data_IF_528783620964
#
_entry.id   IF_528783620964
#
_cell.length_a   1.000
_cell.length_b   1.000
_cell.length_c   1.000
_cell.angle_alpha   90.00
_cell.angle_beta   90.00
_cell.angle_gamma   90.00
#
_symmetry.space_group_name_H-M   'P 1'
#
loop_
_entity.id
_entity.type
_entity.pdbx_description
1 polymer ?
#
# COMPACT_ATOMS: atom_id res chain seq x y z
N UNK A 1 -30.27 34.10 1.60
CA UNK A 1 -29.08 33.14 2.51
C UNK A 1 -27.76 33.11 2.19
N UNK A 2 -26.86 33.56 1.44
CA UNK A 2 -25.91 32.74 1.18
C UNK A 2 -24.48 34.05 1.40
N UNK A 3 -24.86 35.16 2.30
CA UNK A 3 -23.95 35.91 2.36
C UNK A 3 -23.17 36.00 4.20
N UNK A 4 -23.57 34.92 4.69
CA UNK A 4 -23.37 34.61 5.81
C UNK A 4 -21.87 33.81 6.28
N UNK A 5 -21.58 33.02 4.47
CA UNK A 5 -20.91 31.98 4.98
C UNK A 5 -19.36 32.07 3.88
N UNK A 6 -19.01 33.53 3.47
CA UNK A 6 -17.87 33.80 3.09
C UNK A 6 -17.15 34.70 4.23
N UNK A 7 -15.85 34.07 4.34
CA UNK A 7 -14.61 35.02 4.64
C UNK A 7 -13.69 36.11 4.05
N UNK A 8 -12.72 36.73 4.27
CA UNK A 8 -11.96 37.15 3.61
C UNK A 8 -10.57 37.00 4.05
N UNK A 9 -9.80 36.52 3.04
CA UNK A 9 -8.14 36.12 3.00
C UNK A 9 -7.15 37.18 3.99
N UNK A 10 -6.65 37.31 4.86
CA UNK A 10 -5.94 38.06 6.03
C UNK A 10 -4.65 38.11 5.63
N UNK A 11 -4.23 36.79 5.51
CA UNK A 11 -2.54 36.85 5.72
C UNK A 11 -2.08 35.19 5.07
N UNK A 12 -1.25 35.22 4.15
CA UNK A 12 -0.93 34.07 3.15
C UNK A 12 0.50 33.80 3.50
N UNK A 13 0.71 32.75 4.04
CA UNK A 13 1.98 32.32 4.58
C UNK A 13 2.59 31.12 4.06
N UNK A 14 3.08 30.62 2.53
CA UNK A 14 2.89 29.24 1.60
C UNK A 14 1.83 29.14 1.61
N UNK A 15 2.02 27.65 2.37
CA UNK A 15 0.12 26.63 2.17
C UNK A 15 -0.54 27.34 3.32
N UNK A 16 -0.31 28.27 4.07
CA UNK A 16 -0.76 28.16 5.43
C UNK A 16 -2.03 29.52 5.19
N UNK A 17 -3.34 29.82 5.34
CA UNK A 17 -3.75 30.60 4.90
C UNK A 17 -4.44 30.88 5.93
N UNK A 18 -4.83 32.07 6.56
CA UNK A 18 -5.25 32.95 7.60
C UNK A 18 -6.96 33.44 6.69
N UNK A 19 -7.92 33.21 7.15
CA UNK A 19 -9.38 33.61 7.02
C UNK A 19 -10.24 34.39 8.29
N UNK A 20 -10.72 35.41 7.63
CA UNK A 20 -11.85 36.38 8.34
C UNK A 20 -13.13 36.63 7.75
N UNK A 21 -14.08 35.81 8.73
CA UNK A 21 -15.07 35.79 9.10
C UNK A 21 -15.82 36.88 9.62
N UNK A 22 -17.61 37.16 9.18
CA UNK A 22 -18.05 37.93 10.12
C UNK A 22 -18.60 37.49 11.59
N UNK A 23 -19.77 36.70 10.87
CA UNK A 23 -20.69 36.29 12.10
C UNK A 23 -20.60 35.02 12.08
N UNK A 24 -19.84 34.29 11.19
CA UNK A 24 -19.99 32.75 10.92
C UNK A 24 -18.30 31.84 11.34
N UNK A 25 -18.22 31.71 11.85
CA UNK A 25 -17.09 30.47 12.19
C UNK A 25 -17.01 29.22 11.53
N UNK A 26 -16.38 28.97 10.70
CA UNK A 26 -16.04 27.43 10.14
C UNK A 26 -15.44 26.59 11.23
N UNK A 27 -16.12 25.46 10.94
CA UNK A 27 -15.96 24.06 11.78
C UNK A 27 -14.56 23.72 11.36
N UNK A 28 -13.77 23.17 12.49
CA UNK A 28 -12.01 22.42 12.10
C UNK A 28 -12.61 21.51 10.98
N UNK A 29 -11.75 21.19 10.25
CA UNK A 29 -11.98 20.31 9.12
C UNK A 29 -12.85 20.85 7.85
N UNK A 30 -13.57 21.80 7.62
CA UNK A 30 -14.04 21.85 6.78
C UNK A 30 -13.45 22.88 5.69
N UNK A 31 -13.95 22.46 4.70
CA UNK A 31 -13.49 22.54 3.09
C UNK A 31 -13.89 23.89 3.07
N UNK A 32 -13.22 24.86 2.58
CA UNK A 32 -13.64 26.51 2.36
C UNK A 32 -12.64 26.63 0.73
N UNK A 33 -13.80 26.91 -0.23
CA UNK A 33 -13.15 27.13 -1.48
C UNK A 33 -12.95 28.49 -1.57
N UNK A 34 -11.86 29.23 -2.78
CA UNK A 34 -11.60 30.04 -3.39
C UNK A 34 -11.39 29.96 -4.55
N UNK A 35 -11.55 30.86 -5.69
CA UNK A 35 -10.55 30.38 -6.88
C UNK A 35 -9.43 31.30 -7.35
N UNK A 36 -8.55 31.51 -7.99
CA UNK A 36 -6.91 31.85 -8.32
C UNK A 36 -6.49 31.54 -9.56
N UNK A 37 -6.64 33.27 -9.90
CA UNK A 37 -6.13 33.53 -11.19
C UNK A 37 -4.59 33.78 -11.31
N UNK A 38 -4.14 32.75 -12.47
CA UNK A 38 -2.33 32.50 -12.20
C UNK A 38 -2.44 33.86 -13.59
N UNK A 39 -0.98 34.07 -13.58
CA UNK A 39 -0.13 35.03 -14.14
C UNK A 39 -0.54 34.85 -15.62
N UNK A 40 -1.16 33.87 -16.24
CA UNK A 40 -1.35 33.51 -17.60
C UNK A 40 -2.73 33.77 -17.70
N UNK A 41 -3.57 34.00 -16.67
CA UNK A 41 -5.14 34.18 -16.81
C UNK A 41 -6.01 33.30 -16.95
N UNK A 42 -5.70 32.14 -16.53
CA UNK A 42 -5.97 30.76 -16.14
C UNK A 42 -6.21 30.62 -14.67
N UNK A 43 -7.73 30.82 -14.54
CA UNK A 43 -8.64 30.54 -12.81
C UNK A 43 -8.55 28.83 -12.84
N UNK A 44 -8.19 28.46 -10.97
CA UNK A 44 -8.58 27.64 -11.03
C UNK A 44 -9.08 27.53 -9.43
N UNK A 45 -9.70 26.52 -9.08
CA UNK A 45 -10.26 26.57 -7.87
C UNK A 45 -9.38 26.20 -6.75
N UNK A 46 -9.39 26.78 -5.54
CA UNK A 46 -8.22 25.92 -4.41
C UNK A 46 -9.22 25.78 -3.20
N UNK A 47 -8.52 24.55 -2.79
CA UNK A 47 -9.29 24.19 -1.44
C UNK A 47 -8.55 24.44 -0.43
N UNK A 48 -8.78 25.00 0.79
CA UNK A 48 -8.69 25.38 2.14
C UNK A 48 -9.04 24.37 3.15
N UNK A 49 -8.42 23.51 3.79
CA UNK A 49 -8.72 23.05 4.64
C UNK A 49 -8.56 23.82 6.16
N UNK A 50 -9.65 23.66 7.38
CA UNK A 50 -9.65 24.93 8.14
C UNK A 50 -8.90 23.94 9.14
N UNK A 51 -7.99 24.34 9.78
CA UNK A 51 -6.97 23.94 10.91
C UNK A 51 -6.92 23.90 12.36
N UNK A 52 -7.36 25.11 12.23
CA UNK A 52 -7.25 26.17 13.77
C UNK A 52 -8.28 26.93 13.75
N UNK A 53 -9.11 27.84 14.82
CA UNK A 53 -9.14 28.91 15.22
C UNK A 53 -8.08 29.84 15.99
N UNK A 54 -8.12 30.91 15.36
CA UNK A 54 -7.30 31.73 16.50
C UNK A 54 -8.12 32.88 16.86
N UNK A 55 -9.18 32.65 17.12
CA UNK A 55 -10.13 34.06 17.93
C UNK A 55 -10.93 34.67 16.93
N UNK A 56 -11.35 36.11 17.37
CA UNK A 56 -11.83 37.27 16.68
C UNK A 56 -12.73 36.61 15.13
N UNK A 57 -13.34 35.46 15.22
CA UNK A 57 -14.06 34.79 13.66
C UNK A 57 -12.63 35.01 12.53
N UNK A 58 -11.53 33.90 12.90
CA UNK A 58 -10.66 34.29 12.28
C UNK A 58 -10.02 32.77 12.42
N UNK A 59 -9.96 31.99 11.22
CA UNK A 59 -9.46 30.43 11.06
C UNK A 59 -8.10 30.26 10.22
N UNK A 60 -7.36 29.66 11.18
CA UNK A 60 -5.79 29.07 10.21
C UNK A 60 -6.68 28.20 9.07
N UNK A 61 -6.28 28.07 7.77
CA UNK A 61 -6.10 26.69 7.10
C UNK A 61 -5.53 26.24 6.15
N UNK A 62 -5.05 25.08 5.68
CA UNK A 62 -3.54 24.47 5.20
C UNK A 62 -4.31 24.14 3.51
N UNK A 63 -3.38 24.36 3.02
CA UNK A 63 -4.25 25.19 1.13
C UNK A 63 -3.99 23.32 0.57
N UNK A 64 -4.72 23.14 0.08
CA UNK A 64 -4.36 21.24 -0.94
C UNK A 64 -3.96 21.86 -2.21
N UNK A 65 -3.61 23.03 -2.59
CA UNK A 65 -3.12 23.47 -3.85
C UNK A 65 -2.47 24.25 -4.03
N UNK A 66 -1.25 24.79 -4.44
CA UNK A 66 -0.68 25.94 -4.49
C UNK A 66 -1.28 27.33 -4.51
N UNK A 67 -0.76 27.95 -3.51
CA UNK A 67 -1.49 29.29 -3.56
C UNK A 67 -0.62 30.49 -4.32
N UNK A 68 0.32 30.15 -4.81
CA UNK A 68 0.38 31.20 -5.87
C UNK A 68 -0.62 32.26 -6.67
N UNK A 69 -0.67 33.29 -6.29
CA UNK A 69 -1.82 33.86 -7.31
C UNK A 69 -2.68 34.65 -6.26
N UNK A 70 -2.66 33.98 -4.86
CA UNK A 70 -3.68 34.36 -3.74
C UNK A 70 -3.46 35.46 -3.21
N UNK A 71 -4.46 36.65 -3.04
CA UNK A 71 -4.17 38.23 -2.63
C UNK A 71 -5.06 37.85 -1.25
N UNK A 72 -4.46 38.76 -0.59
CA UNK A 72 -5.08 39.73 1.06
C UNK A 72 -6.43 40.05 0.41
N UNK A 73 -7.47 40.14 1.53
CA UNK A 73 -8.95 40.60 0.91
C UNK A 73 -9.70 39.42 -0.10
N UNK A 74 -9.18 38.60 -0.66
CA UNK A 74 -9.86 37.64 -1.49
C UNK A 74 -10.89 36.68 -1.01
N UNK A 75 -11.83 36.62 -1.37
CA UNK A 75 -13.35 35.61 -0.89
C UNK A 75 -13.18 34.77 -0.69
N UNK A 76 -13.39 33.91 0.40
CA UNK A 76 -13.31 32.17 0.33
C UNK A 76 -14.84 32.00 1.43
N UNK A 77 -15.42 31.20 0.62
CA UNK A 77 -16.56 30.37 1.00
C UNK A 77 -16.64 29.21 1.48
N UNK A 78 -17.20 28.81 2.63
CA UNK A 78 -17.40 27.87 3.43
C UNK A 78 -18.37 27.21 2.96
N UNK A 79 -17.64 25.88 2.46
CA UNK A 79 -18.90 24.57 1.99
C UNK A 79 -19.66 24.60 3.33
N UNK A 80 -19.50 24.59 4.56
CA UNK A 80 -20.29 23.97 5.51
C UNK A 80 -19.97 22.27 5.95
N UNK A 81 -18.58 21.68 5.58
CA UNK A 81 -18.61 20.28 5.61
C UNK A 81 -16.87 20.04 4.94
N UNK A 82 -16.27 19.12 5.62
CA UNK A 82 -14.80 18.79 5.04
C UNK A 82 -14.73 18.27 3.92
N UNK A 83 -13.52 18.07 3.21
CA UNK A 83 -13.01 17.63 2.19
C UNK A 83 -14.47 16.34 1.65
N UNK A 84 -14.95 16.22 0.60
CA UNK A 84 -16.12 15.52 -0.10
C UNK A 84 -14.90 14.83 -0.86
N UNK A 85 -14.73 13.59 -1.73
CA UNK A 85 -14.40 12.96 -2.69
C UNK A 85 -15.88 11.89 -3.46
N UNK A 86 -15.72 12.00 -4.60
CA UNK A 86 -16.27 11.16 -5.52
C UNK A 86 -16.00 10.06 -5.30
N UNK A 87 -16.77 8.85 -4.97
CA UNK A 87 -16.66 6.96 -4.67
C UNK A 87 -17.53 6.34 -5.22
N UNK A 88 -16.87 5.01 -5.75
CA UNK A 88 -18.22 3.95 -6.23
C UNK A 88 -17.82 3.58 -7.32
N UNK A 89 -18.07 2.92 -8.65
CA UNK A 89 -17.55 2.19 -9.40
C UNK A 89 -16.80 3.33 -11.13
N UNK A 90 -17.74 4.49 -10.61
CA UNK A 90 -16.87 5.33 -11.55
C UNK A 90 -15.64 5.66 -11.42
N UNK A 91 -14.95 6.02 -10.27
CA UNK A 91 -13.41 5.92 -9.98
C UNK A 91 -12.68 5.37 -10.17
N UNK A 92 -13.19 3.99 -10.51
CA UNK A 92 -12.23 2.87 -11.04
C UNK A 92 -11.46 2.70 -12.42
N UNK A 93 -10.06 2.58 -12.74
CA UNK A 93 -9.41 3.22 -13.87
C UNK A 93 -9.00 4.39 -13.99
N UNK A 94 -9.38 5.37 -13.21
CA UNK A 94 -9.43 6.60 -13.11
C UNK A 94 -8.27 7.19 -12.12
N UNK A 95 -7.45 8.34 -11.95
CA UNK A 95 -6.52 9.42 -11.18
C UNK A 95 -7.27 10.07 -10.96
N UNK A 96 -7.08 10.46 -9.22
CA UNK A 96 -8.15 11.61 -8.76
C UNK A 96 -6.83 12.14 -7.79
N UNK A 97 -6.85 13.24 -7.50
CA UNK A 97 -6.25 14.28 -6.66
C UNK A 97 -6.41 14.42 -4.78
N UNK A 98 -6.45 14.72 -4.18
CA UNK A 98 -6.41 14.52 -2.52
C UNK A 98 -8.10 15.32 -2.51
N UNK A 99 -8.78 16.13 -3.58
CA UNK A 99 -9.86 16.72 -3.31
C UNK A 99 -11.00 16.24 -4.42
N UNK A 100 -10.33 15.09 -5.25
CA UNK A 100 -11.16 13.94 -5.58
C UNK A 100 -11.46 14.67 -7.12
N UNK A 101 -10.78 15.78 -7.70
CA UNK A 101 -10.98 15.84 -9.27
C UNK A 101 -9.77 14.98 -10.06
N UNK A 102 -10.59 14.65 -11.35
CA UNK A 102 -9.54 14.01 -11.97
C UNK A 102 -8.08 14.71 -12.94
N UNK A 103 -7.24 13.93 -12.77
CA UNK A 103 -5.93 14.33 -13.19
C UNK A 103 -5.30 14.00 -14.51
N UNK A 104 -6.11 12.61 -14.70
CA UNK A 104 -5.90 11.83 -15.87
C UNK A 104 -6.37 12.32 -17.60
N UNK A 105 -6.67 13.64 -17.53
CA UNK A 105 -7.32 14.21 -19.05
C UNK A 105 -7.89 13.04 -19.88
N UNK A 106 -8.86 12.52 -18.57
CA UNK A 106 -10.29 11.90 -18.89
C UNK A 106 -11.45 12.41 -18.97
N UNK A 107 -11.04 13.60 -18.57
CA UNK A 107 -12.82 14.32 -18.49
C UNK A 107 -13.58 13.79 -16.36
N UNK A 108 -14.53 14.37 -16.33
CA UNK A 108 -15.30 14.43 -15.51
C UNK A 108 -15.41 13.04 -15.09
N UNK A 109 -15.41 13.17 -13.49
CA UNK A 109 -15.85 11.50 -12.77
C UNK A 109 -17.48 11.66 -12.75
N UNK A 110 -18.33 10.63 -13.36
CA UNK A 110 -19.82 10.77 -13.12
C UNK A 110 -20.14 10.17 -12.17
N UNK A 111 -19.86 10.68 -10.96
CA UNK A 111 -19.98 10.14 -9.57
C UNK A 111 -21.34 10.09 -8.98
N UNK A 112 -22.20 9.06 -8.40
CA UNK A 112 -23.22 9.58 -7.93
C UNK A 112 -23.14 9.74 -6.11
N UNK A 113 -22.12 9.71 -5.48
CA UNK A 113 -22.09 10.00 -4.65
C UNK A 113 -20.58 10.48 -4.14
N UNK A 114 -21.14 11.33 -3.35
CA UNK A 114 -19.40 11.78 -2.52
C UNK A 114 -19.70 11.53 -0.88
N UNK A 115 -18.42 11.15 -0.43
CA UNK A 115 -18.14 11.08 1.13
C UNK A 115 -16.96 11.86 1.69
N UNK A 116 -17.27 12.33 3.10
CA UNK A 116 -15.87 12.89 3.59
C UNK A 116 -14.65 12.10 3.75
N UNK A 117 -13.36 12.67 3.59
CA UNK A 117 -12.11 12.16 3.63
C UNK A 117 -11.79 11.86 5.51
N UNK A 118 -13.01 13.03 6.04
CA UNK A 118 -12.39 12.95 7.57
C UNK A 118 -14.00 11.82 8.45
N UNK A 119 -13.57 10.34 8.38
CA UNK A 119 -15.12 9.56 8.89
C UNK A 119 -14.06 8.94 10.27
N UNK A 120 -14.68 8.52 11.18
CA UNK A 120 -15.13 7.76 12.56
C UNK A 120 -14.92 6.05 11.88
N UNK A 121 -14.02 5.12 12.91
CA UNK A 121 -13.33 4.16 12.11
C UNK A 121 -14.62 3.23 12.25
N UNK A 122 -15.28 2.04 12.00
CA UNK A 122 -16.10 1.21 12.41
C UNK A 122 -15.97 0.91 13.88
N UNK A 123 -17.33 1.04 13.87
CA UNK A 123 -18.17 1.44 15.35
C UNK A 123 -17.43 -0.66 15.87
N UNK A 124 -17.59 -0.72 17.23
CA UNK A 124 -17.38 -2.02 17.69
C UNK A 124 -18.20 -3.03 17.43
N UNK A 125 -19.33 -2.90 17.34
CA UNK A 125 -20.50 -3.74 17.12
C UNK A 125 -20.61 -4.43 15.24
N UNK A 126 -19.78 -3.20 14.36
CA UNK A 126 -19.62 -3.57 13.06
C UNK A 126 -18.26 -4.68 12.67
N UNK A 127 -17.31 -4.60 13.46
CA UNK A 127 -16.37 -5.07 13.37
C UNK A 127 -16.44 -6.62 13.28
N UNK A 128 -15.61 -7.38 12.48
CA UNK A 128 -15.74 -8.51 12.18
C UNK A 128 -14.16 -8.75 13.15
N UNK A 129 -14.30 -9.73 13.78
CA UNK A 129 -13.13 -10.11 15.02
C UNK A 129 -12.81 -11.78 14.28
N UNK A 130 -13.20 -12.26 13.33
CA UNK A 130 -12.45 -13.35 13.06
C UNK A 130 -11.05 -13.32 12.52
N UNK A 131 -10.04 -13.78 12.59
CA UNK A 131 -8.77 -14.23 12.12
C UNK A 131 -8.73 -15.09 11.03
N UNK A 132 -8.90 -14.42 9.97
CA UNK A 132 -9.14 -14.94 8.69
C UNK A 132 -7.44 -14.54 7.57
N UNK A 133 -7.19 -15.37 7.06
CA UNK A 133 -6.04 -15.36 6.01
C UNK A 133 -6.88 -14.89 4.82
N UNK A 134 -5.56 -13.66 4.52
CA UNK A 134 -6.04 -13.22 3.44
C UNK A 134 -5.16 -13.99 2.13
N UNK A 135 -5.66 -14.62 1.05
CA UNK A 135 -4.69 -15.70 0.53
C UNK A 135 -4.54 -14.90 -1.34
N UNK A 136 -3.16 -14.74 -1.19
CA UNK A 136 -3.10 -13.93 -2.29
C UNK A 136 -2.61 -14.73 -3.55
N UNK A 137 -2.31 -15.90 -3.44
CA UNK A 137 -1.94 -16.99 -4.82
C UNK A 137 -0.76 -16.42 -4.93
N UNK A 138 0.30 -16.08 -3.88
CA UNK A 138 1.58 -15.73 -4.11
C UNK A 138 2.43 -16.92 -2.82
N UNK A 139 3.07 -17.69 -3.47
CA UNK A 139 3.63 -19.00 -2.81
C UNK A 139 4.40 -18.37 -1.54
N UNK A 140 5.22 -17.69 -1.67
CA UNK A 140 6.17 -17.00 -0.58
C UNK A 140 5.42 -16.57 0.22
N UNK A 141 4.60 -15.43 0.09
CA UNK A 141 3.69 -14.61 0.91
C UNK A 141 2.59 -16.17 1.86
N UNK A 142 1.82 -16.48 0.70
CA UNK A 142 1.17 -17.22 1.39
C UNK A 142 1.53 -18.20 2.60
N UNK A 143 2.38 -18.94 2.10
CA UNK A 143 3.07 -19.66 3.47
C UNK A 143 3.68 -19.45 4.19
N UNK A 144 4.59 -17.99 4.39
CA UNK A 144 5.67 -17.94 5.40
C UNK A 144 5.20 -16.23 5.88
N UNK A 145 4.64 -15.79 5.22
CA UNK A 145 4.12 -14.61 6.48
C UNK A 145 2.81 -13.95 5.81
N UNK A 146 1.93 -15.53 6.16
CA UNK A 146 0.53 -14.53 5.08
C UNK A 146 -0.48 -13.32 5.47
N UNK A 147 -1.21 -12.96 5.04
CA UNK A 147 -1.76 -11.37 5.16
C UNK A 147 -3.02 -11.92 6.11
N UNK A 148 -3.38 -10.97 7.21
CA UNK A 148 -4.85 -11.09 7.66
C UNK A 148 -6.06 -10.36 6.87
N UNK A 149 -7.23 -10.66 6.49
CA UNK A 149 -7.91 -10.31 5.67
C UNK A 149 -8.46 -9.18 6.90
N UNK A 150 -8.53 -7.53 6.61
CA UNK A 150 -8.62 -6.55 7.46
C UNK A 150 -7.14 -5.96 7.92
N UNK A 151 -6.30 -6.78 7.69
CA UNK A 151 -4.69 -6.57 8.76
C UNK A 151 -4.33 -5.44 7.50
N UNK A 152 -3.21 -5.18 8.58
CA UNK A 152 -2.22 -3.96 7.94
C UNK A 152 -0.66 -4.80 7.68
N UNK A 153 -0.38 -4.78 6.32
CA UNK A 153 1.42 -4.81 6.07
C UNK A 153 1.77 -3.92 5.86
N UNK A 154 3.17 -4.50 6.14
CA UNK A 154 4.35 -3.42 5.87
C UNK A 154 4.97 -3.74 4.40
N UNK A 155 5.20 -3.04 3.72
CA UNK A 155 6.75 -3.38 2.41
C UNK A 155 7.57 -2.42 2.16
N UNK A 156 8.44 -3.64 2.78
CA UNK A 156 10.10 -2.63 2.93
C UNK A 156 10.92 -3.73 1.58
N UNK A 157 11.63 -2.31 1.23
CA UNK A 157 12.20 -2.99 -0.13
C UNK A 157 13.29 -1.17 -0.77
N UNK A 158 14.24 -1.90 -0.86
CA UNK A 158 15.23 -0.64 -1.90
C UNK A 158 14.61 -0.43 -3.48
N UNK A 159 15.31 0.33 -4.05
CA UNK A 159 15.03 0.72 -5.35
C UNK A 159 15.34 -0.57 -6.25
N UNK A 160 14.74 -1.07 -6.91
CA UNK A 160 14.93 -2.30 -8.40
C UNK A 160 14.61 -3.70 -7.75
N UNK A 161 13.90 -4.08 -6.37
CA UNK A 161 13.45 -5.06 -5.69
C UNK A 161 12.10 -5.69 -6.23
N UNK A 162 11.42 -5.37 -7.33
CA UNK A 162 10.53 -5.80 -7.56
C UNK A 162 9.29 -4.85 -6.97
N UNK A 163 9.14 -4.16 -6.52
CA UNK A 163 7.93 -3.92 -5.04
C UNK A 163 6.70 -3.28 -6.42
N UNK A 164 7.17 -2.78 -7.33
CA UNK A 164 5.87 -2.27 -8.14
C UNK A 164 5.44 -3.64 -8.99
N UNK A 165 5.84 -4.39 -9.47
CA UNK A 165 5.60 -5.38 -9.71
C UNK A 165 4.66 -6.49 -8.68
N UNK A 166 5.21 -6.85 -7.68
CA UNK A 166 4.34 -7.13 -6.39
C UNK A 166 3.16 -6.50 -6.52
N UNK A 167 3.38 -5.16 -5.98
CA UNK A 167 1.84 -4.73 -5.75
C UNK A 167 0.82 -4.63 -7.02
N UNK A 168 1.62 -4.81 -8.65
CA UNK A 168 0.72 -4.96 -9.49
C UNK A 168 -0.08 -6.35 -9.87
N UNK A 169 1.07 -7.45 -8.99
CA UNK A 169 0.19 -8.85 -9.29
C UNK A 169 -0.70 -9.18 -7.70
N UNK A 170 -0.37 -8.57 -6.72
CA UNK A 170 -1.56 -8.64 -5.80
C UNK A 170 -2.62 -7.60 -5.94
N UNK A 171 -2.80 -6.66 -7.10
CA UNK A 171 -4.31 -6.13 -7.19
C UNK A 171 -4.84 -7.05 -8.34
N UNK A 172 -3.81 -7.60 -9.64
CA UNK A 172 -4.36 -8.47 -10.53
C UNK A 172 -5.15 -9.43 -10.01
N UNK A 173 -4.32 -10.02 -8.36
CA UNK A 173 -4.55 -11.90 -8.02
C UNK A 173 -6.19 -11.34 -7.07
N UNK A 174 -6.02 -10.23 -6.52
CA UNK A 174 -7.42 -9.40 -5.61
C UNK A 174 -8.68 -9.89 -6.62
N UNK A 175 -8.47 -9.51 -7.89
CA UNK A 175 -9.82 -9.70 -8.54
C UNK A 175 -10.08 -10.86 -9.47
N UNK A 176 -9.04 -11.51 -9.33
CA UNK A 176 -9.20 -12.70 -10.04
C UNK A 176 -9.86 -13.90 -8.76
N UNK A 177 -9.08 -14.23 -7.79
CA UNK A 177 -9.53 -15.03 -6.77
C UNK A 177 -10.62 -14.57 -5.84
N UNK A 178 -10.75 -13.02 -5.94
CA UNK A 178 -11.64 -12.78 -4.53
C UNK A 178 -13.09 -11.82 -4.85
N UNK A 179 -11.99 -11.33 -6.29
CA UNK A 179 -13.29 -10.62 -7.29
C UNK A 179 -13.68 -8.98 -6.67
N UNK A 180 -13.06 -8.26 -6.19
CA UNK A 180 -12.47 -7.52 -5.04
C UNK A 180 -11.95 -6.54 -5.79
N UNK A 181 -11.86 -5.40 -5.40
CA UNK A 181 -11.29 -4.31 -5.87
C UNK A 181 -9.93 -4.04 -5.25
N UNK A 182 -9.49 -2.42 -5.87
CA UNK A 182 -7.97 -2.15 -5.21
C UNK A 182 -8.03 -0.79 -5.58
N UNK A 183 -7.57 0.13 -4.12
CA UNK A 183 -7.40 1.47 -4.19
C UNK A 183 -5.82 1.01 -3.82
N UNK A 184 -5.18 2.63 -5.22
CA UNK A 184 -3.29 3.07 -5.27
C UNK A 184 -3.85 4.52 -4.50
N UNK A 185 -3.19 4.84 -3.38
CA UNK A 185 -2.94 5.97 -2.60
C UNK A 185 -1.48 6.12 -2.49
N UNK A 186 -0.89 7.23 -4.00
CA UNK A 186 0.17 7.67 -3.86
C UNK A 186 0.58 8.63 -3.14
N UNK A 187 1.85 8.33 -2.25
CA UNK A 187 1.55 9.63 -0.92
C UNK A 187 2.92 10.49 -1.14
N UNK A 188 3.22 11.29 -1.25
CA UNK A 188 4.28 12.41 -2.00
C UNK A 188 5.32 11.21 -2.79
N UNK A 189 4.90 10.78 -3.70
CA UNK A 189 6.28 10.03 -4.71
C UNK A 189 6.34 10.71 -5.88
N UNK A 190 7.27 10.55 -6.60
CA UNK A 190 7.43 11.18 -7.77
C UNK A 190 6.53 11.10 -8.96
N UNK A 191 5.90 12.37 -9.61
CA UNK A 191 5.15 12.20 -10.71
C UNK A 191 5.43 11.17 -11.57
N UNK A 192 6.55 11.08 -12.14
CA UNK A 192 6.98 9.94 -13.07
C UNK A 192 6.97 8.60 -12.36
N UNK A 193 7.14 8.33 -11.77
CA UNK A 193 6.89 6.90 -11.28
C UNK A 193 5.47 6.37 -10.86
N UNK A 194 4.40 7.50 -10.44
CA UNK A 194 3.17 7.76 -10.42
C UNK A 194 2.24 7.23 -12.11
N UNK A 195 3.23 7.59 -12.72
CA UNK A 195 2.69 7.97 -14.33
C UNK A 195 3.50 6.30 -15.02
N UNK A 196 4.91 6.13 -14.54
CA UNK A 196 4.55 4.99 -14.98
C UNK A 196 3.98 3.46 -14.61
N UNK A 197 3.62 3.64 -13.41
CA UNK A 197 2.82 3.03 -12.50
C UNK A 197 1.73 2.35 -13.27
N UNK A 198 1.06 3.57 -13.82
CA UNK A 198 -0.37 4.14 -14.27
C UNK A 198 -0.20 3.42 -15.80
N UNK A 199 0.40 3.57 -16.71
CA UNK A 199 0.58 2.86 -17.89
C UNK A 199 1.10 1.36 -17.79
N UNK A 200 2.40 1.25 -16.59
CA UNK A 200 2.24 -0.54 -16.38
C UNK A 200 1.04 -1.26 -16.08
N UNK A 201 -0.12 -0.56 -15.13
CA UNK A 201 -1.38 -1.32 -14.77
C UNK A 201 -1.97 -1.46 -15.98
N UNK A 202 -2.12 -0.21 -17.31
CA UNK A 202 -2.72 -0.44 -18.54
C UNK A 202 -2.50 -1.47 -19.30
N UNK A 203 -0.94 -1.78 -19.11
CA UNK A 203 0.24 -3.03 -20.16
C UNK A 203 -0.52 -3.97 -19.57
N UNK A 204 -0.26 -4.39 -18.55
CA UNK A 204 -0.41 -5.59 -17.55
C UNK A 204 -1.54 -5.75 -17.86
N UNK A 205 -3.27 -4.57 -18.25
CA UNK A 205 -4.20 -5.31 -17.82
C UNK A 205 -5.36 -4.94 -16.74
N UNK A 206 -4.81 -4.08 -15.85
CA UNK A 206 -5.24 -4.26 -14.45
C UNK A 206 -5.79 -2.79 -14.76
N UNK A 207 -5.50 -2.15 -15.73
CA UNK A 207 -6.72 -0.76 -16.11
C UNK A 207 -7.14 -1.25 -17.59
N UNK A 208 -8.12 -1.38 -17.97
CA UNK A 208 -8.32 -1.25 -19.14
C UNK A 208 -8.45 -0.32 -20.27
N UNK A 209 -7.16 -0.20 -21.17
CA UNK A 209 -7.84 0.75 -21.72
C UNK A 209 -8.76 1.10 -22.34
N UNK A 210 -9.44 0.55 -23.07
CA UNK A 210 -10.95 0.63 -23.68
C UNK A 210 -12.08 0.57 -22.84
N UNK A 211 -12.16 0.11 -21.82
CA UNK A 211 -13.87 0.33 -20.96
C UNK A 211 -12.54 0.36 -19.42
N UNK A 212 -13.45 1.51 -18.93
CA UNK A 212 -12.46 1.86 -17.82
C UNK A 212 -13.41 1.14 -16.68
N UNK A 213 -14.51 0.78 -16.79
CA UNK A 213 -15.40 0.36 -15.80
C UNK A 213 -15.29 -1.26 -15.48
N UNK A 214 -14.46 -1.78 -16.37
CA UNK A 214 -13.85 -3.71 -16.17
C UNK A 214 -12.75 -2.90 -15.23
N UNK A 215 -11.98 -1.72 -15.41
CA UNK A 215 -10.69 -1.88 -14.42
C UNK A 215 -10.84 -2.18 -12.85
N UNK A 216 -9.66 -2.58 -12.48
CA UNK A 216 -9.91 -3.23 -10.68
C UNK A 216 -9.28 -2.42 -9.62
N UNK A 217 -8.94 -1.10 -10.23
CA UNK A 217 -8.22 -0.79 -9.44
C UNK A 217 -8.65 0.82 -9.00
N UNK A 218 -8.42 2.04 -8.22
CA UNK A 218 -8.61 3.37 -8.51
C UNK A 218 -7.42 4.24 -7.63
N UNK A 219 -7.13 5.02 -8.53
CA UNK A 219 -5.95 5.81 -8.42
C UNK A 219 -5.71 6.97 -7.65
N UNK A 220 -5.41 7.32 -6.48
CA UNK A 220 -5.33 8.37 -5.53
C UNK A 220 -3.87 8.84 -5.86
N UNK A 221 -3.93 10.12 -5.99
CA UNK A 221 -2.22 10.76 -6.35
C UNK A 221 -2.57 12.22 -5.42
N UNK A 222 -1.06 12.27 -4.68
CA UNK A 222 -0.60 13.28 -3.68
C UNK A 222 0.48 13.67 -3.87
N UNK A 223 1.38 14.07 -5.34
CA UNK A 223 2.47 14.05 -5.72
C UNK A 223 3.64 14.43 -4.71
N UNK A 224 4.99 14.19 -4.46
CA UNK A 224 6.24 15.41 -4.27
C UNK A 224 5.94 16.52 -4.10
N UNK A 225 5.46 17.06 -5.61
CA UNK A 225 5.55 18.42 -5.61
C UNK A 225 4.46 19.19 -5.47
N UNK A 226 3.05 18.61 -4.61
CA UNK A 226 1.67 19.28 -4.34
C UNK A 226 1.94 20.02 -2.44
N UNK A 227 1.54 20.33 -2.55
CA UNK A 227 1.24 21.51 -0.66
C UNK A 227 1.51 20.42 0.29
N UNK A 228 1.86 20.73 1.37
CA UNK A 228 2.02 19.60 2.59
C UNK A 228 0.53 18.92 2.79
N UNK A 229 -0.32 20.14 2.38
CA UNK A 229 -1.78 19.69 2.92
C UNK A 229 -2.27 18.80 2.06
N UNK A 230 -2.11 18.70 0.45
CA UNK A 230 -2.42 17.65 -0.19
C UNK A 230 -1.93 16.62 0.15
N UNK A 231 -0.46 16.34 0.48
CA UNK A 231 0.29 14.94 0.73
C UNK A 231 0.15 14.38 2.02
N UNK A 232 -0.76 15.28 3.08
CA UNK A 232 -1.29 14.72 4.49
C UNK A 232 -2.62 14.45 4.42
N UNK A 233 -3.38 14.35 3.48
CA UNK A 233 -4.55 14.06 3.12
C UNK A 233 -5.25 13.16 1.89
N UNK A 234 -4.10 13.20 1.05
CA UNK A 234 -4.25 12.19 -0.01
C UNK A 234 -4.75 10.49 0.24
N UNK A 235 -3.95 9.88 1.46
CA UNK A 235 -4.26 8.92 2.12
C UNK A 235 -5.27 8.42 2.69
N UNK A 236 -6.28 9.53 3.32
CA UNK A 236 -7.42 9.49 3.64
C UNK A 236 -8.36 10.28 2.58
N UNK A 237 -8.46 10.29 1.25
CA UNK A 237 -9.13 10.06 0.20
C UNK A 237 -8.88 8.93 -0.60
N UNK A 238 -7.79 7.99 -0.23
CA UNK A 238 -7.88 6.86 -0.82
C UNK A 238 -8.62 5.79 0.05
N UNK A 239 -8.64 5.87 1.55
CA UNK A 239 -9.05 4.91 2.33
C UNK A 239 -10.70 5.61 1.81
N UNK A 240 -11.34 6.57 1.89
CA UNK A 240 -12.58 6.98 1.87
C UNK A 240 -12.82 6.41 0.33
N UNK A 241 -12.33 5.99 -0.43
CA UNK A 241 -12.68 5.36 -1.33
C UNK A 241 -12.83 3.78 -1.90
N UNK A 242 -12.17 3.37 -0.58
CA UNK A 242 -11.99 2.14 -0.01
C UNK A 242 -12.70 1.57 0.90
N UNK A 243 -13.23 2.50 1.99
CA UNK A 243 -14.24 2.42 2.58
C UNK A 243 -15.52 1.98 1.89
N UNK A 244 -15.96 2.90 0.55
CA UNK A 244 -16.82 2.80 -0.47
C UNK A 244 -17.16 1.12 -0.49
N UNK A 245 -15.94 0.70 -1.27
CA UNK A 245 -16.59 -0.39 -1.46
C UNK A 245 -16.71 -1.64 -0.35
N UNK A 246 -16.29 -0.95 0.36
CA UNK A 246 -16.26 -2.11 2.08
C UNK A 246 -17.84 -1.84 2.27
N UNK A 247 -18.05 -1.18 2.75
CA UNK A 247 -19.28 -0.77 3.84
C UNK A 247 -20.61 -1.01 2.39
N UNK A 248 -20.49 -0.20 1.54
CA UNK A 248 -21.70 -0.31 0.38
C UNK A 248 -21.44 -1.24 -0.25
N UNK A 249 -20.27 -1.26 -0.79
CA UNK A 249 -20.70 -2.72 -1.96
C UNK A 249 -20.68 -4.25 -1.29
N UNK A 250 -20.06 -4.25 0.12
CA UNK A 250 -20.06 -5.04 0.86
C UNK A 250 -18.69 -6.35 -0.14
N UNK A 251 -17.64 -5.49 -0.33
CA UNK A 251 -16.64 -6.21 -1.16
C UNK A 251 -15.08 -6.31 -0.49
N UNK A 252 -14.14 -7.19 -0.70
CA UNK A 252 -13.02 -7.54 -0.04
C UNK A 252 -12.32 -6.43 -0.67
N UNK A 253 -11.36 -5.17 -0.53
CA UNK A 253 -10.72 -4.43 -0.82
C UNK A 253 -9.36 -4.47 -0.44
N UNK A 254 -8.31 -4.08 -1.58
CA UNK A 254 -6.82 -3.98 -1.59
C UNK A 254 -6.79 -2.76 -1.26
N UNK A 255 -5.99 -1.65 -0.44
CA UNK A 255 -5.14 -0.44 -0.05
C UNK A 255 -4.26 -0.70 0.11
N UNK A 256 -3.63 -0.38 -1.13
CA UNK A 256 -2.09 0.27 -1.16
C UNK A 256 -1.76 1.48 -0.83
N UNK A 257 -0.83 1.90 0.33
CA UNK A 257 -0.49 3.22 0.48
C UNK A 257 1.09 3.34 0.25
N UNK A 258 1.68 4.03 -0.90
CA UNK A 258 2.70 3.94 -1.14
C UNK A 258 3.73 5.71 -1.22
N UNK A 259 4.21 6.51 0.09
CA UNK A 259 4.76 5.49 0.90
C UNK A 259 4.15 6.28 2.38
N UNK A 260 4.10 5.79 2.87
CA UNK A 260 3.45 5.87 4.60
C UNK A 260 3.98 7.15 5.50
N UNK A 261 5.41 6.35 4.94
CA UNK A 261 6.75 7.63 5.83
C UNK A 261 6.05 8.82 5.44
N UNK A 262 5.64 9.50 4.34
CA UNK A 262 5.73 10.48 3.27
C UNK A 262 3.69 10.88 4.21
N UNK A 263 2.85 10.33 4.53
CA UNK A 263 2.27 11.04 5.44
C UNK A 263 2.27 11.77 6.48
N UNK A 264 3.25 10.91 7.34
CA UNK A 264 4.16 11.61 8.52
C UNK A 264 4.73 12.58 8.34
N UNK A 265 5.57 12.81 7.27
CA UNK A 265 6.64 13.52 6.90
C UNK A 265 5.62 15.00 6.52
N UNK A 266 4.60 14.65 5.67
CA UNK A 266 3.60 15.81 5.68
C UNK A 266 3.11 16.62 6.89
N UNK A 267 2.46 15.65 7.42
CA UNK A 267 1.71 15.73 8.40
C UNK A 267 2.63 17.22 9.33
N UNK A 268 4.16 16.42 9.94
CA UNK A 268 5.17 17.06 10.28
C UNK A 268 5.07 18.32 10.00
N UNK A 269 5.13 18.93 8.46
CA UNK A 269 5.06 19.86 7.48
C UNK A 269 4.04 20.99 8.06
N UNK A 270 2.99 20.29 8.10
CA UNK A 270 1.65 21.14 8.39
C UNK A 270 1.27 21.55 9.42
N UNK A 271 1.78 20.43 10.37
CA UNK A 271 1.90 20.86 11.69
C UNK A 271 3.15 22.26 12.38
N UNK A 272 4.11 22.49 11.67
CA UNK A 272 5.15 23.69 11.60
C UNK A 272 4.43 24.62 11.07
N UNK A 273 3.83 24.53 10.13
CA UNK A 273 3.02 25.65 9.61
C UNK A 273 2.18 26.63 10.68
N UNK A 274 1.19 25.54 11.27
CA UNK A 274 0.30 25.79 12.33
C UNK A 274 1.18 26.09 13.64
N UNK A 275 2.52 26.64 13.55
CA UNK A 275 2.94 26.91 14.69
C UNK A 275 3.00 25.95 16.09
N UNK A 276 2.53 24.55 16.25
CA UNK A 276 2.46 23.82 16.98
C UNK A 276 4.05 23.61 17.14
N UNK A 277 4.44 23.18 18.78
CA UNK A 277 5.91 22.81 19.22
C UNK A 277 6.34 21.48 18.50
N UNK A 278 7.00 21.07 17.98
CA UNK A 278 7.77 20.19 17.80
C UNK A 278 7.99 18.98 18.84
N UNK A 279 7.88 17.83 18.75
CA UNK A 279 8.20 16.73 19.38
C UNK A 279 9.50 15.81 19.33
N UNK A 280 9.75 14.69 19.60
CA UNK A 280 11.13 13.88 19.28
C UNK A 280 11.61 14.27 17.57
N UNK A 281 12.87 14.37 17.45
CA UNK A 281 13.45 14.11 16.23
C UNK A 281 12.11 15.48 14.91
N UNK A 282 11.62 16.45 15.59
CA UNK A 282 11.16 17.30 15.11
C UNK A 282 9.83 16.57 14.35
N UNK A 283 9.13 15.45 14.74
CA UNK A 283 7.72 15.12 14.14
C UNK A 283 6.48 16.27 14.84
N UNK A 284 5.86 16.15 14.45
CA UNK A 284 4.09 16.43 14.88
C UNK A 284 3.87 15.61 16.35
N UNK A 285 3.62 16.59 17.39
CA UNK A 285 3.43 16.15 18.67
C UNK A 285 1.93 15.23 18.39
N UNK A 286 1.32 15.46 17.49
CA UNK A 286 0.33 14.38 17.15
C UNK A 286 0.33 13.13 16.41
N UNK A 287 2.07 13.11 16.03
CA UNK A 287 1.99 12.05 15.72
C UNK A 287 1.04 10.35 15.35
N UNK A 288 1.24 10.09 16.88
CA UNK A 288 0.71 8.57 16.79
C UNK A 288 -1.11 8.53 17.05
N UNK A 289 -1.85 9.70 17.27
CA UNK A 289 -2.78 9.87 16.78
C UNK A 289 -3.26 10.25 15.62
N UNK A 290 -2.73 11.03 14.78
CA UNK A 290 -3.37 10.83 12.92
C UNK A 290 -2.65 9.39 12.38
N UNK A 291 -1.52 8.42 12.94
CA UNK A 291 -1.42 7.47 12.34
C UNK A 291 -2.27 6.82 12.88
N UNK A 292 -2.96 6.75 14.27
CA UNK A 292 -3.78 5.94 14.48
C UNK A 292 -5.18 6.04 13.98
N UNK A 293 -5.81 7.39 13.87
CA UNK A 293 -6.98 7.70 13.26
C UNK A 293 -6.80 6.99 11.68
N UNK A 294 -5.96 7.19 10.98
CA UNK A 294 -6.16 6.46 9.71
C UNK A 294 -5.96 4.92 9.58
N UNK A 295 -5.07 4.23 10.58
CA UNK A 295 -4.91 3.02 11.11
C UNK A 295 -6.17 2.00 11.19
N UNK A 296 -7.02 2.85 12.30
CA UNK A 296 -8.33 2.23 12.84
C UNK A 296 -9.07 1.89 11.65
N UNK A 297 -9.30 2.98 10.83
CA UNK A 297 -9.95 2.50 9.66
C UNK A 297 -10.12 1.50 8.64
N UNK A 298 -8.80 0.83 8.62
CA UNK A 298 -8.33 -0.23 7.82
C UNK A 298 -8.36 -1.48 8.71
N UNK A 299 -9.82 -2.08 8.02
CA UNK A 299 -10.09 -3.31 9.42
C UNK A 299 -11.19 -3.88 8.60
N UNK A 300 -11.62 -5.52 9.08
CA UNK A 300 -12.71 -6.29 8.35
C UNK A 300 -14.28 -5.55 9.21
N UNK A 301 -15.29 -5.53 8.42
CA UNK A 301 -16.30 -5.00 8.85
C UNK A 301 -17.02 -6.49 9.00
N UNK A 302 -18.81 -6.41 9.48
CA UNK A 302 -19.46 -7.92 8.99
C UNK A 302 -19.76 -7.62 7.11
N UNK A 303 -19.57 -6.60 6.54
CA UNK A 303 -19.55 -6.14 5.40
C UNK A 303 -18.75 -6.47 4.29
N UNK A 304 -17.48 -6.12 4.51
CA UNK A 304 -16.45 -6.43 3.67
C UNK A 304 -15.27 -6.41 4.57
N UNK A 305 -14.30 -6.02 3.95
CA UNK A 305 -13.40 -5.86 4.51
C UNK A 305 -12.03 -4.30 3.52
N UNK A 306 -10.94 -4.27 4.44
CA UNK A 306 -9.74 -3.46 3.72
C UNK A 306 -8.32 -4.13 4.24
N UNK A 307 -7.75 -4.91 3.53
CA UNK A 307 -6.79 -4.90 3.46
C UNK A 307 -5.60 -4.01 3.28
N UNK A 308 -4.49 -4.04 3.93
CA UNK A 308 -3.48 -3.06 3.47
C UNK A 308 -2.09 -3.78 3.19
N UNK A 309 -1.53 -2.77 2.19
CA UNK A 309 -0.04 -3.20 2.03
C UNK A 309 0.31 -1.45 2.12
N UNK A 310 1.53 -1.62 2.81
CA UNK A 310 1.36 0.05 3.16
C UNK A 310 3.35 0.08 2.68
N UNK A 311 3.57 0.34 1.87
CA UNK A 311 5.05 0.77 1.84
C UNK A 311 5.66 2.25 2.74
N UNK A 312 6.84 1.02 3.30
CA UNK A 312 7.20 1.96 4.69
C UNK A 312 8.69 2.20 4.18
N UNK A 313 9.33 3.09 4.12
CA UNK A 313 10.48 4.30 4.45
C UNK A 313 11.12 4.15 5.78
N UNK A 314 12.44 3.73 5.68
CA UNK A 314 12.92 3.60 6.90
C UNK A 314 14.06 4.63 7.02
N UNK A 315 13.92 6.17 7.28
CA UNK A 315 14.88 7.05 7.43
C UNK A 315 16.69 6.45 8.05
N UNK A 316 17.72 6.52 7.38
CA UNK A 316 19.17 5.88 7.24
C UNK A 316 19.34 5.06 8.16
N UNK A 317 18.04 4.04 7.71
CA UNK A 317 17.79 2.62 8.07
C UNK A 317 17.59 2.45 9.77
N UNK A 318 17.02 4.00 10.56
CA UNK A 318 16.97 3.66 12.17
C UNK A 318 15.89 3.05 12.38
N UNK A 319 15.66 2.11 12.68
CA UNK A 319 13.80 1.68 13.28
C UNK A 319 13.24 2.29 14.48
N UNK A 320 14.41 3.01 14.96
CA UNK A 320 13.85 3.69 16.45
C UNK A 320 13.51 4.73 15.86
N UNK A 321 13.51 5.53 14.71
CA UNK A 321 12.98 6.58 14.39
C UNK A 321 11.24 6.58 14.75
N UNK A 322 10.77 7.48 14.88
CA UNK A 322 9.21 8.06 16.00
C UNK A 322 8.53 7.86 14.66
N UNK A 323 8.65 8.41 13.12
CA UNK A 323 7.44 7.30 12.45
C UNK A 323 7.58 5.92 11.65
N UNK A 324 8.33 5.42 11.78
CA UNK A 324 8.54 4.10 11.45
C UNK A 324 8.08 3.43 12.70
N UNK A 325 8.66 3.71 13.85
CA UNK A 325 8.45 3.13 14.89
C UNK A 325 6.40 2.69 15.34
N UNK A 326 6.03 4.11 14.76
CA UNK A 326 4.38 4.28 15.42
C UNK A 326 4.27 3.42 14.23
N UNK A 327 4.72 3.58 13.25
CA UNK A 327 3.52 2.19 11.92
C UNK A 327 3.55 1.21 11.98
N UNK A 328 4.84 0.48 12.47
CA UNK A 328 5.14 -0.60 13.16
C UNK A 328 4.52 -1.04 13.94
N UNK A 329 3.71 0.02 15.40
CA UNK A 329 2.88 -0.86 16.12
C UNK A 329 1.72 -1.23 15.56
N UNK A 330 1.26 -0.98 14.45
CA UNK A 330 -0.03 -1.06 13.72
C UNK A 330 -0.35 -2.31 12.89
N UNK A 331 1.44 -2.54 12.44
CA UNK A 331 1.45 -3.87 11.58
C UNK A 331 0.96 -4.88 11.59
N UNK A 332 0.32 -5.72 11.00
CA UNK A 332 0.20 -7.84 11.44
C UNK A 332 1.34 -7.86 10.85
N UNK A 333 1.18 -8.24 9.84
CA UNK A 333 2.57 -8.75 8.86
C UNK A 333 3.51 -7.61 8.43
N UNK A 334 5.06 -8.27 7.75
CA UNK A 334 5.96 -7.17 6.85
C UNK A 334 6.29 -8.57 6.16
N UNK A 335 6.68 -7.59 4.89
CA UNK A 335 7.34 -7.84 3.85
C UNK A 335 8.41 -7.37 3.41
N UNK A 336 9.91 -7.87 3.13
CA UNK A 336 10.51 -7.63 2.78
C UNK A 336 11.20 -7.88 1.83
N UNK A 337 11.50 -7.30 0.37
CA UNK A 337 11.97 -7.20 -0.12
C UNK A 337 13.27 -7.12 -0.13
N UNK A 338 14.62 -8.22 -0.73
CA UNK A 338 16.18 -8.50 -0.50
C UNK A 338 16.43 -8.47 -1.80
N UNK A 339 17.73 -7.30 -1.78
CA UNK A 339 18.43 -7.05 -3.35
C UNK A 339 19.33 -8.55 -3.55
N UNK A 340 19.79 -9.32 -1.93
CA UNK A 340 20.43 -10.13 -2.29
C UNK A 340 19.47 -11.72 -3.37
N UNK A 341 18.51 -11.64 -2.95
CA UNK A 341 17.42 -12.51 -3.69
C UNK A 341 17.18 -12.13 -4.77
N UNK A 342 17.16 -10.64 -5.21
CA UNK A 342 16.88 -10.10 -6.27
C UNK A 342 17.81 -10.18 -7.25
N UNK A 343 19.17 -10.51 -6.86
CA UNK A 343 20.32 -10.70 -7.55
C UNK A 343 20.60 -12.07 -8.41
N UNK A 344 19.82 -13.46 -7.03
CA UNK A 344 19.80 -14.89 -7.69
C UNK A 344 18.72 -14.97 -9.02
N UNK A 345 18.24 -13.86 -8.99
CA UNK A 345 16.91 -13.75 -9.84
C UNK A 345 15.84 -14.84 -9.53
N UNK A 346 15.54 -14.45 -8.18
CA UNK A 346 14.07 -15.24 -7.57
C UNK A 346 13.51 -14.39 -7.25
N UNK A 347 12.56 -13.92 -8.14
CA UNK A 347 11.15 -13.36 -8.33
C UNK A 347 9.42 -13.88 -7.89
N UNK A 348 8.98 -13.04 -6.59
CA UNK A 348 9.32 -12.12 -5.97
C UNK A 348 10.71 -12.16 -5.29
N UNK A 349 11.23 -11.02 -4.94
CA UNK A 349 12.27 -11.09 -4.20
C UNK A 349 12.07 -11.05 -2.50
N UNK A 350 11.28 -11.57 -2.23
CA UNK A 350 10.74 -11.65 -0.76
C UNK A 350 11.33 -12.04 -0.07
N UNK A 351 12.47 -11.57 1.45
CA UNK A 351 13.36 -12.48 2.53
C UNK A 351 12.32 -13.26 3.23
N UNK A 352 12.34 -14.39 3.03
CA UNK A 352 11.21 -15.53 3.69
C UNK A 352 12.00 -15.78 5.19
N UNK A 353 13.23 -15.24 5.47
CA UNK A 353 13.70 -15.06 7.15
C UNK A 353 13.16 -13.84 7.75
N UNK A 354 13.91 -12.69 6.96
CA UNK A 354 13.50 -11.08 7.64
C UNK A 354 11.66 -11.07 7.05
N UNK A 355 11.29 -11.44 6.91
CA UNK A 355 9.66 -11.60 6.66
C UNK A 355 8.79 -12.20 7.48
N UNK A 356 7.53 -11.51 8.40
CA UNK A 356 6.79 -11.77 9.24
C UNK A 356 5.53 -11.45 9.26
N UNK A 357 4.62 -12.55 10.24
CA UNK A 357 3.29 -12.29 10.43
C UNK A 357 2.93 -12.69 11.95
N UNK A 358 1.69 -12.10 11.97
CA UNK A 358 1.08 -12.90 13.26
C UNK A 358 0.12 -13.11 12.62
N UNK A 359 -0.16 -13.82 12.16
CA UNK A 359 -1.11 -14.62 11.75
C UNK A 359 -0.58 -16.16 11.47
N UNK A 360 0.50 -16.28 11.61
CA UNK A 360 1.42 -17.28 11.77
C UNK A 360 1.75 -18.03 12.92
N UNK A 361 0.47 -18.56 13.11
CA UNK A 361 0.19 -19.12 14.59
C UNK A 361 -0.47 -20.65 14.19
N UNK A 362 0.08 -21.68 14.68
CA UNK A 362 -1.00 -22.94 14.25
C UNK A 362 -2.65 -23.29 14.83
N UNK A 363 -3.02 -22.11 16.27
CA UNK A 363 -4.36 -21.95 16.21
C UNK A 363 -4.96 -21.18 15.15
N UNK A 364 -4.75 -20.71 14.54
CA UNK A 364 -5.33 -20.03 13.27
C UNK A 364 -4.98 -20.50 12.09
N UNK A 365 -4.05 -21.26 11.74
CA UNK A 365 -3.54 -21.75 10.05
C UNK A 365 -3.80 -23.10 10.18
N UNK A 366 -3.67 -23.89 11.42
CA UNK A 366 -3.67 -25.47 11.50
C UNK A 366 -2.40 -25.69 11.58
N UNK A 367 -1.78 -27.16 12.20
CA UNK A 367 -0.54 -27.33 12.63
C UNK A 367 -0.09 -27.38 11.24
N UNK A 368 -0.46 -28.52 9.94
CA UNK A 368 -0.08 -28.49 8.79
C UNK A 368 0.63 -27.60 8.40
N UNK A 369 -0.35 -26.53 7.49
CA UNK A 369 0.66 -25.39 7.55
C UNK A 369 1.51 -24.15 8.14
N UNK A 370 1.36 -24.25 9.72
CA UNK A 370 2.48 -23.96 10.54
C UNK A 370 3.75 -24.64 10.39
N UNK A 371 3.46 -26.07 10.43
CA UNK A 371 4.58 -26.87 10.77
C UNK A 371 5.35 -26.96 9.79
N UNK A 372 5.04 -26.89 8.37
CA UNK A 372 5.69 -26.68 6.86
C UNK A 372 6.18 -25.41 6.80
N UNK A 373 5.56 -24.62 7.13
CA UNK A 373 6.23 -22.77 6.75
C UNK A 373 7.54 -23.22 7.74
N UNK A 374 7.55 -23.21 9.39
CA UNK A 374 8.28 -23.02 10.24
C UNK A 374 9.53 -24.15 9.58
N UNK A 375 9.61 -25.58 9.08
CA UNK A 375 10.39 -26.75 8.30
C UNK A 375 10.94 -25.52 7.52
N UNK A 376 10.31 -24.94 6.46
CA UNK A 376 10.65 -24.45 5.16
C UNK A 376 12.01 -23.32 6.20
N UNK A 377 11.45 -22.43 6.83
CA UNK A 377 12.32 -21.29 7.41
C UNK A 377 13.20 -21.76 8.15
N UNK A 378 13.53 -23.20 8.67
CA UNK A 378 14.48 -24.16 9.89
C UNK A 378 15.67 -24.42 8.74
N UNK A 379 15.47 -24.89 7.53
CA UNK A 379 15.82 -25.45 6.67
C UNK A 379 17.44 -24.18 5.38
N UNK A 380 16.17 -23.18 5.29
CA UNK A 380 16.85 -21.82 5.09
C UNK A 380 17.45 -20.90 5.69
N UNK A 381 17.25 -21.13 7.02
CA UNK A 381 18.19 -20.41 8.05
C UNK A 381 19.63 -21.57 8.27
N UNK A 382 19.73 -23.05 8.18
CA UNK A 382 20.69 -23.77 8.33
C UNK A 382 21.29 -23.62 6.83
N UNK A 383 21.05 -22.99 6.04
CA UNK A 383 21.85 -22.93 4.76
C UNK A 383 22.59 -21.64 5.02
N UNK A 384 21.84 -20.76 5.61
CA UNK A 384 22.02 -19.62 5.03
C UNK A 384 23.35 -19.18 6.28
N UNK A 385 23.42 -20.05 7.44
CA UNK A 385 24.56 -20.24 8.40
C UNK A 385 25.75 -21.25 7.48
N UNK A 386 25.09 -21.92 6.82
CA UNK A 386 26.41 -22.48 6.06
C UNK A 386 27.45 -22.07 5.22
N UNK A 387 26.77 -20.71 4.31
CA UNK A 387 27.62 -19.84 3.52
C UNK A 387 28.30 -19.51 3.46
N UNK A 388 28.71 -19.34 4.89
CA UNK A 388 29.55 -18.76 4.76
C UNK A 388 30.97 -19.75 5.34
N UNK A 389 30.71 -21.04 5.35
CA UNK A 389 31.62 -22.03 5.72
C UNK A 389 31.48 -22.95 4.19
N UNK A 390 30.77 -22.64 3.41
CA UNK A 390 31.09 -23.01 1.87
C UNK A 390 31.74 -21.89 0.71
N UNK A 391 31.75 -20.50 1.35
CA UNK A 391 32.61 -19.65 0.62
C UNK A 391 34.19 -19.73 1.10
N UNK A 392 34.23 -20.27 2.04
CA UNK A 392 35.56 -20.59 2.86
C UNK A 392 36.30 -21.94 2.81
N UNK A 393 35.52 -23.11 2.45
CA UNK A 393 35.75 -24.14 2.66
C UNK A 393 35.71 -25.42 1.54
N UNK A 394 34.43 -24.66 0.79
CA UNK A 394 33.80 -25.46 -0.34
C UNK A 394 32.99 -26.31 0.25
N UNK A 395 31.95 -26.73 -0.63
CA UNK A 395 30.92 -27.85 -0.38
C UNK A 395 31.62 -29.46 0.02
N UNK A 396 32.69 -29.87 -0.40
CA UNK A 396 32.96 -30.75 0.36
C UNK A 396 33.44 -31.05 1.59
N UNK A 397 33.64 -30.02 2.52
CA UNK A 397 34.02 -30.38 3.77
C UNK A 397 32.60 -30.06 4.30
N UNK A 398 31.43 -30.16 3.90
CA UNK A 398 30.11 -30.59 4.94
C UNK A 398 30.14 -31.83 4.85
N UNK A 399 29.44 -31.94 6.12
CA UNK A 399 29.04 -33.26 6.46
C UNK A 399 27.80 -33.74 5.64
N UNK A 400 27.49 -35.34 4.76
CA UNK A 400 26.37 -35.40 4.34
C UNK A 400 25.10 -34.98 4.75
N UNK A 401 24.88 -34.66 5.80
CA UNK A 401 23.44 -34.46 6.47
C UNK A 401 23.40 -32.66 5.64
N UNK A 402 24.56 -31.64 6.24
CA UNK A 402 24.41 -30.82 5.86
C UNK A 402 24.28 -30.83 4.11
N UNK A 403 24.71 -31.22 3.42
CA UNK A 403 24.56 -31.45 1.89
C UNK A 403 23.40 -31.30 1.50
N UNK A 404 22.77 -32.39 2.08
CA UNK A 404 21.06 -32.80 1.88
C UNK A 404 20.44 -31.52 2.71
N UNK A 405 20.84 -30.88 3.36
CA UNK A 405 19.98 -29.73 4.08
C UNK A 405 19.89 -28.44 2.56
N UNK A 406 21.91 -27.93 2.44
CA UNK A 406 21.68 -27.17 0.88
C UNK A 406 21.15 -27.91 -0.19
N UNK A 407 21.08 -28.82 -0.53
CA UNK A 407 20.65 -29.14 -1.70
C UNK A 407 18.97 -28.74 -1.47
N UNK A 408 18.18 -29.28 -0.35
CA UNK A 408 16.91 -29.20 -0.32
C UNK A 408 16.27 -27.70 -0.11
N UNK A 409 17.22 -26.68 0.66
CA UNK A 409 17.15 -25.42 0.93
C UNK A 409 17.37 -24.99 -0.86
N UNK A 410 18.01 -25.01 -1.63
CA UNK A 410 18.65 -24.53 -2.90
C UNK A 410 17.00 -25.22 -3.64
N UNK A 411 16.30 -26.06 -3.80
CA UNK A 411 15.20 -26.54 -4.15
C UNK A 411 14.06 -25.35 -3.95
N UNK A 412 14.01 -25.31 -2.37
CA UNK A 412 13.00 -24.48 -1.31
C UNK A 412 13.11 -22.79 -2.46
N UNK A 413 14.02 -22.14 -2.42
CA UNK A 413 14.79 -21.21 -2.73
C UNK A 413 14.36 -20.63 -4.45
N UNK A 414 14.44 -21.50 -5.31
CA UNK A 414 13.91 -21.37 -6.61
C UNK A 414 12.40 -21.93 -6.49
N UNK A 415 12.01 -22.76 -5.56
CA UNK A 415 10.24 -23.47 -5.80
C UNK A 415 9.64 -21.68 -5.18
N UNK A 416 10.23 -21.27 -4.21
CA UNK A 416 9.96 -19.83 -3.92
C UNK A 416 9.36 -18.79 -4.78
N UNK A 417 10.41 -18.95 -6.29
CA UNK A 417 10.12 -18.08 -7.23
C UNK A 417 8.79 -18.23 -7.70
N UNK A 418 8.49 -17.53 -8.77
CA UNK A 418 6.47 -17.84 -9.07
C UNK A 418 6.69 -16.94 -10.27
N UNK A 419 6.17 -17.03 -11.64
CA UNK A 419 5.84 -16.33 -12.84
C UNK A 419 4.57 -15.63 -12.02
N UNK A 420 4.79 -14.03 -12.60
CA UNK A 420 3.61 -13.15 -12.31
C UNK A 420 2.97 -13.15 -13.75
N UNK A 421 1.08 -12.74 -13.67
CA UNK A 421 0.79 -12.43 -14.76
C UNK A 421 0.82 -11.30 -15.19
N UNK A 422 1.12 -10.05 -14.68
CA UNK A 422 1.75 -8.81 -15.08
C UNK A 422 3.07 -8.71 -15.71
N UNK A 423 3.80 -9.83 -15.25
CA UNK A 423 5.19 -9.65 -15.78
C UNK A 423 4.86 -10.75 -16.98
N UNK A 424 4.07 -11.51 -17.88
CA UNK A 424 3.76 -12.45 -19.19
C UNK A 424 4.29 -11.82 -20.06
N UNK A 425 4.64 -10.63 -20.56
CA UNK A 425 4.75 -9.91 -21.36
C UNK A 425 6.26 -9.26 -21.64
N UNK A 426 6.78 -9.29 -20.15
CA UNK A 426 8.86 -9.55 -20.33
C UNK A 426 9.38 -10.59 -20.10
N UNK A 427 8.55 -11.41 -19.44
CA UNK A 427 8.89 -12.57 -19.40
C UNK A 427 9.37 -13.63 -20.35
N UNK A 428 7.93 -13.66 -20.82
CA UNK A 428 7.39 -14.79 -22.01
C UNK A 428 6.90 -16.20 -21.19
N UNK A 429 6.78 -15.93 -20.08
CA UNK A 429 6.12 -17.08 -19.37
C UNK A 429 4.57 -16.97 -18.42
N UNK A 430 3.79 -17.82 -18.84
CA UNK A 430 2.35 -17.57 -17.97
C UNK A 430 2.09 -17.56 -16.88
N UNK A 431 2.03 -16.47 -16.23
CA UNK A 431 1.30 -16.25 -15.12
C UNK A 431 0.86 -17.58 -14.32
N UNK A 432 1.06 -17.41 -12.97
CA UNK A 432 0.93 -18.25 -11.91
C UNK A 432 -0.01 -17.86 -10.71
N UNK A 433 -1.41 -18.19 -10.42
CA UNK A 433 -1.82 -17.99 -8.91
C UNK A 433 -1.68 -19.71 -8.14
N UNK A 434 -1.27 -19.78 -7.32
CA UNK A 434 -1.07 -20.70 -6.65
C UNK A 434 -1.80 -21.30 -5.26
N UNK A 435 -2.64 -22.02 -5.37
CA UNK A 435 -3.19 -21.97 -3.72
C UNK A 435 -2.57 -22.46 -2.88
N UNK A 436 -3.24 -21.80 -1.86
CA UNK A 436 -2.66 -22.19 -0.55
C UNK A 436 -1.92 -24.03 -0.29
N UNK A 437 -3.08 -24.67 -0.36
CA UNK A 437 -3.23 -26.03 -0.72
C UNK A 437 -1.88 -26.72 -1.27
N UNK A 438 -1.90 -25.84 -2.93
CA UNK A 438 -0.75 -26.84 -3.56
C UNK A 438 0.75 -26.03 -2.58
N UNK A 439 0.60 -25.55 -2.48
CA UNK A 439 2.07 -24.02 -1.45
C UNK A 439 2.58 -25.55 -0.06
N UNK A 440 1.58 -25.31 0.62
CA UNK A 440 1.89 -26.24 1.97
C UNK A 440 2.25 -27.73 0.80
N UNK A 441 1.59 -28.13 0.53
CA UNK A 441 1.62 -29.69 -0.30
C UNK A 441 3.46 -29.71 -0.79
N UNK A 442 3.82 -28.37 -1.90
CA UNK A 442 4.61 -28.64 -2.77
C UNK A 442 5.80 -28.88 -1.89
N UNK A 443 5.92 -27.47 -0.79
CA UNK A 443 7.29 -27.45 0.47
C UNK A 443 7.33 -28.21 0.55
N UNK A 444 5.93 -28.93 1.65
CA UNK A 444 6.03 -30.20 2.85
C UNK A 444 6.69 -31.37 1.91
N UNK A 445 6.80 -31.89 0.41
CA UNK A 445 7.11 -32.66 0.22
C UNK A 445 8.68 -32.29 -0.32
N UNK A 446 9.10 -31.56 -0.30
CA UNK A 446 10.41 -30.97 -0.66
C UNK A 446 11.24 -31.22 0.51
N UNK A 447 10.49 -30.92 1.88
CA UNK A 447 11.14 -30.80 3.48
C UNK A 447 11.21 -32.20 3.41
N UNK A 448 10.37 -33.28 3.27
CA UNK A 448 10.44 -34.80 3.67
C UNK A 448 11.04 -35.45 2.46
N UNK A 449 11.87 -34.43 1.51
CA UNK A 449 13.10 -35.51 0.56
C UNK A 449 12.58 -35.93 -0.19
N UNK A 450 11.26 -35.97 -1.13
CA UNK A 450 10.15 -37.02 -1.90
C UNK A 450 11.17 -36.61 -3.06
N UNK A 451 11.51 -34.79 -3.40
CA UNK A 451 11.63 -35.01 -4.48
C UNK A 451 13.36 -34.48 -4.97
N UNK A 452 14.48 -35.39 -3.58
CA UNK A 452 15.70 -35.13 -3.97
C UNK A 452 16.33 -35.30 -5.06
N UNK A 453 15.71 -36.15 -5.64
CA UNK A 453 16.51 -36.88 -6.84
C UNK A 453 15.55 -35.91 -7.80
N UNK A 454 15.59 -34.45 -7.62
CA UNK A 454 15.15 -33.81 -8.84
C UNK A 454 16.29 -32.59 -9.00
N UNK A 455 16.45 -32.55 -10.21
CA UNK A 455 17.32 -31.42 -10.13
C UNK A 455 16.97 -29.79 -9.74
N UNK A 456 17.97 -29.36 -8.90
CA UNK A 456 17.17 -27.45 -8.80
C UNK A 456 16.64 -26.99 -9.76
N UNK A 457 17.03 -27.16 -10.97
CA UNK A 457 16.24 -26.01 -12.32
C UNK A 457 14.85 -26.09 -12.09
N UNK A 458 14.22 -27.55 -12.02
CA UNK A 458 13.08 -28.02 -12.42
C UNK A 458 11.83 -26.80 -11.62
N UNK A 459 12.79 -26.37 -9.95
CA UNK A 459 11.92 -26.09 -9.23
C UNK A 459 11.87 -24.06 -9.59
N UNK A 460 12.79 -23.54 -10.54
CA UNK A 460 12.78 -22.38 -10.49
C UNK A 460 11.56 -21.81 -11.81
N UNK A 461 10.85 -20.59 -11.06
CA UNK A 461 9.49 -19.80 -11.63
C UNK A 461 8.31 -20.94 -12.04
N UNK A 462 8.32 -22.30 -11.58
CA UNK A 462 6.84 -22.83 -11.78
C UNK A 462 5.23 -22.63 -10.52
N UNK A 463 4.75 -22.77 -10.49
CA UNK A 463 3.19 -22.32 -9.66
C UNK A 463 3.65 -24.13 -9.08
N UNK A 464 2.59 -25.08 -9.37
CA UNK A 464 2.82 -26.10 -8.22
C UNK A 464 3.94 -27.07 -8.33
N UNK A 465 4.07 -27.88 -7.61
CA UNK A 465 5.05 -29.31 -7.18
C UNK A 465 5.18 -30.01 -8.57
N UNK A 466 3.86 -30.25 -8.89
CA UNK A 466 3.54 -31.47 -10.33
C UNK A 466 4.06 -30.52 -11.57
N UNK A 467 4.18 -29.07 -11.52
CA UNK A 467 4.85 -28.22 -12.68
C UNK A 467 6.22 -28.38 -12.58
N UNK A 468 6.96 -28.72 -11.49
CA UNK A 468 8.37 -28.62 -10.81
C UNK A 468 8.50 -30.39 -11.81
N UNK A 469 7.85 -31.46 -11.69
CA UNK A 469 7.81 -32.87 -11.57
C UNK A 469 8.11 -33.06 -13.18
N UNK A 470 6.72 -32.22 -13.92
CA UNK A 470 6.89 -32.10 -15.72
C UNK A 470 8.18 -31.17 -16.31
N UNK A 471 8.59 -30.21 -15.64
CA UNK A 471 9.96 -29.47 -16.02
C UNK A 471 11.28 -30.28 -15.84
N UNK A 472 11.27 -31.55 -14.88
CA UNK A 472 12.34 -31.98 -14.85
C UNK A 472 12.28 -32.99 -15.51
N UNK A 473 11.08 -33.74 -16.19
CA UNK A 473 11.06 -34.60 -16.86
C UNK A 473 11.50 -34.21 -18.53
N UNK A 474 11.34 -32.68 -18.79
CA UNK A 474 11.52 -31.92 -20.00
C UNK A 474 12.48 -31.92 -20.05
N UNK A 475 13.54 -31.19 -18.60
CA UNK A 475 14.68 -31.62 -18.70
C UNK A 475 15.76 -32.08 -18.94
N UNK A 476 15.08 -33.62 -18.30
CA UNK A 476 16.13 -34.81 -18.77
C UNK A 476 16.17 -35.68 -20.34
N UNK A 477 15.15 -35.17 -21.30
CA UNK A 477 14.93 -35.56 -22.31
C UNK A 477 15.43 -34.46 -23.37
N UNK A 478 16.46 -33.45 -22.97
CA UNK A 478 17.29 -32.20 -23.75
C UNK A 478 18.70 -33.16 -23.33
#
# INVERSE_FOLDING_TARGET
MSTNLQGRVIAIVGPAVDVEFGSHLPEIMNALLTDITNAQGVTASVTLEVQQHLGENRVRCVAMQPTEGMVRGQIVTDTGKPINVPVGPETLGRIINVVGDPVDERGPIGHKMTLPIHREAPKYEDLNTSSEMFETGIKVIDLLEPYAKGGKTGLFGGAGVGKTVLIMELINNIAKGHGGYSVFAGVGERTREGNDLWHEMMDSGVIDKNDLSKSKVALIYGQMTEPPGARARVALTGLTVAEYFRDVEGKDVLLFVDNIFRFTQAGAEVSALLGRMPSAVGYQPTLATEMGELQERITSTKKGSITSVQAVYVPADDYTDPAPATTFAHLDATTNLSREIAALGIYPAVDPLASTSRLLDPRILGDHHYNTAMRVKAILQKYKELQDIIAILGMDELSDDDKLIVARARKIQRFLSQPFFVAEQFTGMSGKYVKLEDSIKGFSEICDGKWDHLPEQAFYLVGTIEEAVEKAEKLAAV
#
